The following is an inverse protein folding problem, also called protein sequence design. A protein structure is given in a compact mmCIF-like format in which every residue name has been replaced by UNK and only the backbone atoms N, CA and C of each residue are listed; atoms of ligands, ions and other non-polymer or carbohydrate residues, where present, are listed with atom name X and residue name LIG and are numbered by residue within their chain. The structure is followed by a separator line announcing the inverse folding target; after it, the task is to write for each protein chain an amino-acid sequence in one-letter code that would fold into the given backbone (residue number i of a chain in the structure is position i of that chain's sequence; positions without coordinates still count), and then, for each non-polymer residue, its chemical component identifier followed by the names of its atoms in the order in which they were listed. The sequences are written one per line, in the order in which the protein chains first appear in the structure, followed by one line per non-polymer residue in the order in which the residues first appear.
data_IF_226962188009
#
_entry.id   IF_226962188009
#
_cell.length_a   1.000
_cell.length_b   1.000
_cell.length_c   1.000
_cell.angle_alpha   90.00
_cell.angle_beta   90.00
_cell.angle_gamma   90.00
#
_symmetry.space_group_name_H-M   'P 1'
#
loop_
_entity.id
_entity.type
_entity.pdbx_description
1 polymer ?
#
# COMPACT_ATOMS: atom_id res chain seq x y z
N UNK A 1 14.94 -39.77 4.03
CA UNK A 1 16.62 -39.00 4.05
C UNK A 1 16.72 -38.57 2.54
N UNK A 2 16.45 -37.57 2.12
CA UNK A 2 17.14 -36.93 0.75
C UNK A 2 18.34 -36.54 1.26
N UNK A 3 19.79 -37.39 0.06
CA UNK A 3 21.28 -36.96 0.37
C UNK A 3 21.24 -35.65 -0.42
N UNK A 4 22.36 -35.27 0.05
CA UNK A 4 22.86 -33.51 -0.39
C UNK A 4 23.06 -33.59 -1.83
N UNK A 5 23.16 -34.68 -2.28
CA UNK A 5 23.39 -35.12 -4.17
C UNK A 5 22.38 -34.34 -4.74
N UNK A 6 21.28 -34.89 -4.06
CA UNK A 6 19.65 -34.62 -4.62
C UNK A 6 19.02 -33.53 -4.44
N UNK A 7 19.48 -32.53 -3.69
CA UNK A 7 18.94 -31.07 -3.12
C UNK A 7 19.81 -30.02 -4.14
N UNK A 8 21.64 -30.53 -4.34
CA UNK A 8 22.16 -29.97 -5.08
C UNK A 8 21.82 -29.82 -6.40
N UNK A 9 21.43 -31.16 -7.12
CA UNK A 9 20.96 -31.31 -8.38
C UNK A 9 19.06 -30.94 -8.67
N UNK A 10 18.32 -30.28 -7.29
CA UNK A 10 17.06 -30.22 -7.53
C UNK A 10 17.59 -28.54 -7.75
N UNK A 11 18.43 -27.81 -6.73
CA UNK A 11 18.63 -26.49 -7.00
C UNK A 11 19.15 -26.05 -7.89
N UNK A 12 20.10 -26.75 -8.81
CA UNK A 12 20.97 -26.46 -9.79
C UNK A 12 19.78 -26.60 -11.19
N UNK A 13 18.79 -27.44 -11.16
CA UNK A 13 17.40 -27.80 -12.25
C UNK A 13 17.06 -26.52 -12.23
N UNK A 14 16.30 -26.06 -11.05
CA UNK A 14 15.43 -25.15 -10.67
C UNK A 14 16.42 -23.58 -11.19
N UNK A 15 17.39 -23.61 -11.04
CA UNK A 15 18.26 -22.36 -11.61
C UNK A 15 18.27 -22.21 -12.75
N UNK A 16 18.84 -23.64 -13.58
CA UNK A 16 18.70 -24.02 -15.05
C UNK A 16 17.02 -23.59 -16.15
N UNK A 17 16.58 -23.79 -14.98
CA UNK A 17 14.99 -23.56 -15.80
C UNK A 17 14.84 -22.04 -15.69
N UNK A 18 15.34 -21.10 -14.57
CA UNK A 18 14.86 -20.17 -14.66
C UNK A 18 15.87 -19.08 -15.32
N UNK A 19 17.36 -19.81 -15.54
CA UNK A 19 17.81 -18.92 -16.80
C UNK A 19 17.38 -19.16 -17.96
N UNK A 20 16.96 -20.44 -18.46
CA UNK A 20 16.55 -20.72 -19.63
C UNK A 20 15.01 -19.91 -20.18
N UNK A 21 13.90 -19.81 -18.76
CA UNK A 21 12.83 -19.03 -19.37
C UNK A 21 13.19 -17.34 -18.89
N UNK A 22 14.76 -16.64 -18.06
CA UNK A 22 14.84 -15.59 -17.95
C UNK A 22 15.09 -15.00 -19.69
N UNK A 23 16.02 -16.03 -20.26
CA UNK A 23 16.39 -16.02 -21.84
C UNK A 23 15.28 -16.42 -22.84
N UNK A 24 14.26 -16.98 -22.71
CA UNK A 24 13.28 -16.48 -23.64
C UNK A 24 11.89 -15.55 -23.14
N UNK A 25 12.47 -14.80 -21.83
CA UNK A 25 12.08 -13.81 -21.64
C UNK A 25 12.00 -12.65 -22.16
N UNK A 26 13.48 -12.24 -22.36
CA UNK A 26 14.67 -11.96 -22.63
C UNK A 26 14.18 -11.19 -24.58
N UNK A 27 14.05 -12.76 -25.02
CA UNK A 27 14.01 -12.40 -26.86
C UNK A 27 12.30 -11.94 -26.87
N UNK A 28 11.53 -12.75 -25.91
CA UNK A 28 10.18 -12.03 -26.11
C UNK A 28 9.82 -10.18 -26.07
N UNK A 29 10.82 -10.03 -25.36
CA UNK A 29 10.09 -8.56 -24.41
C UNK A 29 11.44 -7.69 -25.44
N UNK A 30 11.25 -7.71 -26.61
CA UNK A 30 11.85 -6.34 -27.78
C UNK A 30 11.24 -5.83 -28.06
N UNK A 31 11.84 -4.28 -28.67
CA UNK A 31 10.97 -3.57 -29.30
C UNK A 31 9.50 -3.04 -29.32
N UNK A 32 8.80 -3.21 -29.59
CA UNK A 32 7.42 -2.57 -29.22
C UNK A 32 6.65 -3.14 -27.63
N UNK A 33 6.61 -4.75 -28.14
CA UNK A 33 6.54 -5.40 -26.76
C UNK A 33 6.77 -4.74 -25.02
N UNK A 34 8.69 -4.65 -25.34
CA UNK A 34 8.95 -3.85 -24.22
C UNK A 34 8.56 -2.75 -23.68
N UNK A 35 8.40 -1.41 -24.93
CA UNK A 35 7.94 -0.45 -24.82
C UNK A 35 6.64 -0.46 -23.69
N UNK A 36 5.11 -1.22 -24.78
CA UNK A 36 4.08 -1.36 -24.45
C UNK A 36 3.92 -2.32 -22.58
N UNK A 37 5.04 -3.00 -22.67
CA UNK A 37 5.00 -3.46 -20.91
C UNK A 37 5.38 -2.75 -19.92
N UNK A 38 7.03 -1.57 -20.53
CA UNK A 38 6.85 -0.40 -19.89
C UNK A 38 6.40 0.64 -19.07
N UNK A 39 5.39 0.92 -20.15
CA UNK A 39 4.46 1.91 -20.12
C UNK A 39 2.76 1.03 -19.54
N UNK A 40 2.61 0.10 -19.62
CA UNK A 40 1.45 -0.50 -18.71
C UNK A 40 2.59 -0.46 -17.17
N UNK A 41 3.74 -0.87 -17.09
CA UNK A 41 3.48 -0.78 -15.28
C UNK A 41 4.18 0.88 -15.03
N UNK A 42 4.30 1.79 -15.87
CA UNK A 42 4.48 2.94 -15.22
C UNK A 42 3.28 3.29 -14.97
N UNK A 43 2.14 3.23 -15.66
CA UNK A 43 0.95 3.69 -15.40
C UNK A 43 0.37 2.84 -14.13
N UNK A 44 0.33 1.19 -13.79
CA UNK A 44 0.21 1.08 -12.72
C UNK A 44 0.99 1.52 -11.38
N UNK A 45 1.94 1.11 -11.77
CA UNK A 45 2.73 1.68 -10.43
C UNK A 45 2.11 3.36 -10.56
N UNK A 46 2.06 4.42 -11.26
CA UNK A 46 1.12 5.97 -10.45
C UNK A 46 -0.30 5.33 -10.31
N UNK A 47 -1.15 4.46 -10.76
CA UNK A 47 -2.11 4.19 -9.86
C UNK A 47 -2.14 3.55 -8.43
N UNK A 48 -0.88 2.63 -8.43
CA UNK A 48 -0.89 2.58 -7.30
C UNK A 48 0.13 3.44 -5.60
N UNK A 49 0.50 4.29 -6.73
CA UNK A 49 1.03 5.61 -5.82
C UNK A 49 -0.29 6.11 -5.18
N UNK A 50 -0.58 6.71 -6.16
CA UNK A 50 -1.83 7.54 -6.27
C UNK A 50 -2.81 7.31 -5.21
N UNK A 51 -3.31 5.76 -5.21
CA UNK A 51 -3.68 5.45 -3.99
C UNK A 51 -2.98 5.21 -2.48
N UNK A 52 -1.56 5.02 -2.58
CA UNK A 52 -0.64 5.52 -1.43
C UNK A 52 -1.36 6.55 -0.79
N UNK A 53 -1.00 7.65 -1.54
CA UNK A 53 -1.29 9.42 -1.55
C UNK A 53 -2.33 9.57 -1.08
N UNK A 54 -3.36 8.72 -1.52
CA UNK A 54 -4.36 9.53 -1.00
C UNK A 54 -5.09 8.72 0.24
N UNK A 55 -4.98 7.16 0.63
CA UNK A 55 -4.58 7.14 2.00
C UNK A 55 -3.63 7.48 2.69
N UNK A 56 -2.84 7.73 2.12
CA UNK A 56 -2.00 8.49 3.30
C UNK A 56 -2.79 9.82 4.29
N UNK A 57 -3.47 10.88 3.03
CA UNK A 57 -3.67 11.94 3.41
C UNK A 57 -5.49 11.63 4.41
N UNK A 58 -5.74 10.53 3.59
CA UNK A 58 -6.67 10.12 4.92
C UNK A 58 -6.32 9.85 6.30
N UNK A 59 -5.80 9.08 6.32
CA UNK A 59 -5.03 8.62 7.28
C UNK A 59 -4.50 10.12 8.19
N UNK A 60 -3.42 10.66 7.73
CA UNK A 60 -3.18 11.96 8.33
C UNK A 60 -5.07 12.70 8.88
N UNK A 61 -5.43 13.37 8.09
CA UNK A 61 -6.92 13.77 8.64
C UNK A 61 -7.29 13.04 9.77
N UNK A 62 -7.63 11.63 9.70
CA UNK A 62 -8.49 10.90 10.55
C UNK A 62 -7.60 11.26 12.04
N UNK A 63 -5.89 10.88 11.86
CA UNK A 63 -5.55 11.60 12.91
C UNK A 63 -5.31 12.83 13.35
N UNK A 64 -5.66 13.35 13.14
CA UNK A 64 -5.74 14.88 13.48
C UNK A 64 -6.98 15.62 13.75
N UNK A 65 -8.37 14.52 12.93
CA UNK A 65 -9.61 14.88 14.02
C UNK A 65 -9.66 13.52 15.32
N UNK A 66 -9.00 12.90 15.62
CA UNK A 66 -8.81 11.98 16.64
C UNK A 66 -8.17 12.97 17.56
N UNK A 67 -7.04 13.65 17.60
CA UNK A 67 -6.19 14.21 17.83
C UNK A 67 -7.36 15.82 18.53
N UNK A 68 -7.52 16.37 17.92
CA UNK A 68 -8.34 17.72 17.97
C UNK A 68 -9.88 17.20 18.90
N UNK A 69 -10.61 15.67 18.91
CA UNK A 69 -11.78 15.90 19.77
C UNK A 69 -11.04 15.38 20.94
N UNK A 70 -9.70 14.65 20.88
CA UNK A 70 -9.58 13.89 22.19
C UNK A 70 -9.10 15.28 23.07
N UNK A 71 -8.26 16.24 22.50
CA UNK A 71 -8.14 18.42 22.92
C UNK A 71 -9.52 18.22 23.83
N UNK A 72 -10.56 18.48 22.55
CA UNK A 72 -11.99 19.00 23.00
C UNK A 72 -12.42 18.42 24.46
N UNK A 73 -12.06 16.75 24.21
CA UNK A 73 -12.64 15.99 25.29
C UNK A 73 -11.90 16.73 26.84
N UNK A 74 -9.70 16.42 27.03
CA UNK A 74 -9.45 17.31 27.73
C UNK A 74 -9.71 18.60 28.41
N UNK A 75 -10.09 19.49 27.22
CA UNK A 75 -10.40 20.57 27.84
C UNK A 75 -11.65 20.88 28.83
N UNK A 76 -12.61 20.09 28.10
CA UNK A 76 -13.71 20.63 28.70
C UNK A 76 -14.64 19.59 29.88
N UNK A 77 -14.02 18.73 29.83
CA UNK A 77 -14.59 17.33 30.74
C UNK A 77 -15.46 17.30 30.60
N UNK A 78 -16.41 17.09 29.47
CA UNK A 78 -18.13 17.31 30.17
C UNK A 78 -18.03 15.69 29.63
N UNK A 79 -19.99 14.81 29.86
CA UNK A 79 -20.32 13.65 29.60
C UNK A 79 -20.89 13.57 28.62
N UNK A 80 -20.62 12.41 27.90
CA UNK A 80 -21.03 11.92 26.31
C UNK A 80 -22.52 11.89 26.42
N UNK A 81 -23.36 12.15 27.76
CA UNK A 81 -24.83 12.41 27.52
C UNK A 81 -24.95 13.90 27.14
N UNK A 82 -24.43 14.80 27.14
CA UNK A 82 -24.19 16.25 26.65
C UNK A 82 -24.52 16.05 25.23
N UNK A 83 -25.73 16.41 24.65
CA UNK A 83 -26.09 15.92 23.03
C UNK A 83 -25.35 17.04 22.57
N UNK A 84 -25.29 18.64 23.10
CA UNK A 84 -24.83 19.72 22.17
C UNK A 84 -22.95 19.18 22.55
N UNK A 85 -22.67 19.03 23.09
CA UNK A 85 -21.01 18.75 23.28
C UNK A 85 -20.67 17.46 22.53
N UNK A 86 -21.68 16.52 22.42
CA UNK A 86 -21.00 15.69 21.31
C UNK A 86 -21.13 16.05 19.88
N UNK A 87 -22.30 16.80 19.47
CA UNK A 87 -22.33 17.23 18.43
C UNK A 87 -21.36 18.36 17.51
N UNK A 88 -20.93 19.07 18.93
CA UNK A 88 -19.52 20.14 18.74
C UNK A 88 -18.03 19.02 18.10
N UNK A 89 -17.92 17.60 19.07
CA UNK A 89 -16.84 17.14 18.47
C UNK A 89 -16.93 16.22 17.27
N UNK A 90 -18.44 16.68 16.65
CA UNK A 90 -18.65 15.43 15.56
C UNK A 90 -18.28 17.04 14.70
N UNK A 91 -18.77 18.21 14.77
CA UNK A 91 -18.58 19.48 13.94
C UNK A 91 -17.25 19.54 14.08
N UNK A 92 -16.28 19.53 14.84
CA UNK A 92 -14.81 19.58 14.59
C UNK A 92 -14.17 18.30 13.72
N UNK A 93 -14.77 17.26 13.88
CA UNK A 93 -14.02 15.85 12.92
C UNK A 93 -14.87 16.87 11.66
N UNK A 94 -15.83 16.63 10.82
CA UNK A 94 -16.44 16.77 9.59
C UNK A 94 -15.39 18.40 9.06
N UNK A 95 -15.23 19.31 9.86
CA UNK A 95 -14.12 20.12 9.10
C UNK A 95 -12.62 19.82 8.88
N UNK A 96 -12.50 18.74 9.57
CA UNK A 96 -11.12 17.84 9.13
C UNK A 96 -10.66 16.97 7.88
N UNK A 97 -11.80 16.60 7.98
CA UNK A 97 -11.90 15.25 6.77
C UNK A 97 -12.35 15.58 5.83
#
# INVERSE_FOLDING_TARGET
MCCILCCDKGDQFEATLRDEAFEKFRFFLTGATRRNKIESLQRSLTEQQNQFSQHTSELKNTTHASFAVSELIGERMKHFTDGEYVKECFLTVVGII
#
